data_IF_802146211358
#
_entry.id   IF_802146211358
#
_cell.length_a   1.000
_cell.length_b   1.000
_cell.length_c   1.000
_cell.angle_alpha   90.00
_cell.angle_beta   90.00
_cell.angle_gamma   90.00
#
_symmetry.space_group_name_H-M   'P 1'
#
loop_
_entity.id
_entity.type
_entity.pdbx_description
1 polymer ?
#
# COMPACT_ATOMS: atom_id res chain seq x y z
N UNK A 1 -20.10 19.45 -12.76
CA UNK A 1 -19.34 18.42 -11.56
C UNK A 1 -19.53 17.42 -11.34
N UNK A 2 -18.21 16.99 -11.13
CA UNK A 2 -18.25 15.41 -10.67
C UNK A 2 -17.04 15.41 -10.00
N UNK A 3 -16.98 15.08 -8.18
CA UNK A 3 -16.21 15.10 -7.37
C UNK A 3 -15.70 13.14 -7.29
N UNK A 4 -14.54 12.85 -7.77
CA UNK A 4 -13.99 11.58 -7.24
C UNK A 4 -13.41 11.29 -5.71
N UNK A 5 -14.56 10.79 -5.09
CA UNK A 5 -14.18 10.94 -3.57
C UNK A 5 -12.81 9.69 -3.34
N UNK A 6 -12.06 9.71 -2.80
CA UNK A 6 -11.37 8.53 -2.90
C UNK A 6 -10.78 7.99 -4.02
N UNK A 7 -9.97 9.37 -4.77
CA UNK A 7 -9.32 9.00 -6.28
C UNK A 7 -8.10 7.71 -6.04
N UNK A 8 -7.43 7.36 -5.11
CA UNK A 8 -7.09 6.17 -4.94
C UNK A 8 -7.66 4.90 -6.11
N UNK A 9 -9.14 5.01 -6.03
CA UNK A 9 -9.60 3.70 -6.66
C UNK A 9 -9.70 3.97 -8.06
N UNK A 10 -9.34 5.13 -8.66
CA UNK A 10 -8.68 5.33 -10.44
C UNK A 10 -7.38 5.62 -10.66
N UNK A 11 -6.12 5.33 -9.81
CA UNK A 11 -4.98 5.47 -9.68
C UNK A 11 -4.95 4.23 -11.22
N UNK A 12 -5.02 3.23 -11.01
CA UNK A 12 -4.79 2.65 -11.94
C UNK A 12 -5.88 2.57 -13.53
N UNK A 13 -5.18 3.34 -14.59
CA UNK A 13 -6.18 3.89 -15.95
C UNK A 13 -6.86 2.76 -16.38
N UNK A 14 -5.64 1.59 -16.42
CA UNK A 14 -6.71 0.44 -16.80
C UNK A 14 -7.55 -0.36 -16.69
N UNK A 15 -8.19 -0.21 -14.89
CA UNK A 15 -9.38 -0.46 -14.28
C UNK A 15 -10.86 -0.10 -15.41
N UNK A 16 -11.73 -0.56 -14.66
CA UNK A 16 -13.40 -0.52 -15.58
C UNK A 16 -13.56 0.65 -14.76
N UNK A 17 -12.90 0.87 -13.44
CA UNK A 17 -13.57 2.17 -12.54
C UNK A 17 -13.02 3.35 -13.28
N UNK A 18 -11.35 3.44 -13.52
CA UNK A 18 -11.08 4.27 -13.84
C UNK A 18 -11.71 4.93 -15.56
N UNK A 19 -11.65 4.29 -16.40
CA UNK A 19 -12.21 4.19 -17.77
C UNK A 19 -13.84 4.50 -17.82
N UNK A 20 -14.63 3.91 -17.16
CA UNK A 20 -16.02 4.52 -16.60
C UNK A 20 -16.29 5.96 -15.89
N UNK A 21 -15.60 6.17 -15.17
CA UNK A 21 -15.59 7.43 -14.03
C UNK A 21 -15.12 8.54 -15.79
N UNK A 22 -14.22 8.24 -16.04
CA UNK A 22 -13.63 9.30 -17.73
C UNK A 22 -15.08 9.55 -18.73
N UNK A 23 -15.90 8.78 -18.81
CA UNK A 23 -16.39 8.79 -19.93
C UNK A 23 -18.11 9.77 -19.39
N UNK A 24 -18.07 9.82 -18.16
CA UNK A 24 -18.92 10.81 -17.41
C UNK A 24 -18.35 12.06 -17.94
N UNK A 25 -19.60 12.63 -19.15
CA UNK A 25 -19.57 14.01 -19.30
C UNK A 25 -19.71 15.09 -18.11
N UNK A 26 -18.74 16.28 -17.79
CA UNK A 26 -18.61 17.46 -16.92
C UNK A 26 -17.71 18.33 -17.01
N UNK A 27 -18.27 19.56 -16.79
CA UNK A 27 -17.69 20.54 -17.40
C UNK A 27 -16.21 20.28 -16.27
N UNK A 28 -16.60 20.57 -14.54
CA UNK A 28 -15.02 20.59 -13.93
C UNK A 28 -15.34 19.46 -13.17
N UNK A 29 -14.43 19.26 -12.90
CA UNK A 29 -13.57 17.46 -12.17
C UNK A 29 -12.64 17.60 -10.55
N UNK A 30 -13.00 17.07 -10.21
CA UNK A 30 -12.44 17.38 -8.92
C UNK A 30 -12.04 16.02 -8.22
N UNK A 31 -10.62 15.73 -7.46
CA UNK A 31 -10.26 13.97 -7.12
C UNK A 31 -9.99 14.91 -5.94
N UNK A 32 -10.53 13.88 -4.85
CA UNK A 32 -10.32 13.96 -3.51
C UNK A 32 -9.60 12.63 -2.61
N UNK A 33 -8.89 12.87 -2.22
CA UNK A 33 -7.71 11.70 -1.80
C UNK A 33 -6.85 12.02 -0.48
N UNK A 34 -7.65 11.17 0.57
CA UNK A 34 -6.38 11.39 1.97
C UNK A 34 -5.21 10.62 1.83
N UNK A 35 -4.55 10.14 0.99
CA UNK A 35 -3.37 9.13 0.51
C UNK A 35 -2.28 10.55 -0.49
N UNK A 36 -1.60 11.06 -0.09
CA UNK A 36 -0.59 11.42 -1.25
C UNK A 36 -0.54 10.31 -2.05
N UNK A 37 -0.38 11.24 -3.54
CA UNK A 37 0.07 10.43 -4.99
C UNK A 37 1.13 10.25 -4.56
N UNK A 38 1.20 8.53 -3.58
CA UNK A 38 2.98 8.10 -2.86
C UNK A 38 3.35 7.40 -3.75
N UNK A 39 2.67 6.31 -4.61
CA UNK A 39 3.23 4.79 -4.95
C UNK A 39 3.75 4.81 -5.97
N UNK A 40 3.26 5.78 -7.13
CA UNK A 40 4.27 6.15 -8.65
C UNK A 40 3.75 7.13 -9.44
N UNK A 41 4.69 7.57 -10.09
CA UNK A 41 4.03 8.67 -11.48
C UNK A 41 2.83 8.01 -12.37
N UNK A 42 2.83 6.75 -12.60
CA UNK A 42 1.31 6.34 -13.42
C UNK A 42 0.56 6.64 -12.30
N UNK A 43 0.17 6.36 -11.16
CA UNK A 43 -0.63 7.01 -10.41
C UNK A 43 -1.71 8.26 -10.81
N UNK A 44 0.14 9.37 -10.20
CA UNK A 44 -0.32 10.38 -10.59
C UNK A 44 -0.88 10.96 -11.78
N UNK A 45 -0.36 10.34 -13.30
CA UNK A 45 -1.24 10.62 -14.16
C UNK A 45 -2.72 10.03 -14.57
N UNK A 46 -3.20 8.58 -14.29
CA UNK A 46 -4.32 8.25 -13.94
C UNK A 46 -5.09 9.73 -13.47
N UNK A 47 -5.17 9.93 -12.34
CA UNK A 47 -5.43 10.95 -11.63
C UNK A 47 -5.90 12.15 -12.40
N UNK A 48 -4.59 12.85 -12.99
CA UNK A 48 -4.38 13.98 -14.10
C UNK A 48 -5.41 13.49 -15.20
N UNK A 49 -5.43 12.34 -16.19
CA UNK A 49 -5.84 12.16 -16.64
C UNK A 49 -7.48 12.46 -16.86
N UNK A 50 -7.78 12.07 -15.69
CA UNK A 50 -9.58 12.21 -15.30
C UNK A 50 -9.81 13.42 -14.97
N UNK A 51 -9.27 14.47 -13.92
CA UNK A 51 -9.22 15.91 -13.92
C UNK A 51 -9.28 16.58 -15.23
N UNK A 52 -8.27 16.72 -15.69
CA UNK A 52 -7.89 17.50 -16.96
C UNK A 52 -7.13 16.41 -18.29
N UNK A 53 -8.00 15.69 -19.11
CA UNK A 53 -7.99 14.72 -20.08
C UNK A 53 -6.69 15.52 -20.70
N UNK A 54 -5.46 14.45 -21.57
CA UNK A 54 -4.56 15.18 -22.09
C UNK A 54 -3.48 16.29 -21.54
N UNK A 55 -3.82 16.87 -20.57
CA UNK A 55 -2.75 17.98 -19.87
C UNK A 55 -1.56 17.50 -19.45
N UNK A 56 -1.30 16.30 -19.65
CA UNK A 56 -0.03 15.81 -19.35
C UNK A 56 0.32 14.39 -20.30
N UNK A 57 -0.25 14.97 -21.41
CA UNK A 57 0.02 14.05 -22.70
C UNK A 57 -0.78 12.51 -22.66
N UNK A 58 -0.66 11.85 -23.83
CA UNK A 58 -0.67 10.21 -23.85
C UNK A 58 -0.40 9.37 -22.33
N UNK A 59 -0.24 8.64 -22.31
CA UNK A 59 -0.13 8.15 -21.05
C UNK A 59 1.57 7.45 -21.51
N UNK A 60 1.78 6.97 -22.64
CA UNK A 60 3.01 7.01 -23.51
C UNK A 60 3.82 7.74 -23.93
N UNK A 61 4.22 9.15 -24.22
CA UNK A 61 4.53 10.12 -24.13
C UNK A 61 4.94 10.46 -22.69
N UNK A 62 3.96 10.50 -21.95
CA UNK A 62 3.78 10.91 -20.41
C UNK A 62 5.20 9.95 -19.43
N UNK A 63 5.39 8.75 -20.07
CA UNK A 63 5.82 7.66 -19.43
C UNK A 63 7.86 7.94 -20.04
N UNK A 64 7.77 8.47 -21.15
CA UNK A 64 8.76 8.43 -22.27
C UNK A 64 9.51 10.12 -21.49
N UNK A 65 8.36 11.12 -21.27
CA UNK A 65 8.91 12.31 -20.52
C UNK A 65 9.43 12.57 -19.68
N UNK A 66 8.61 11.96 -18.51
CA UNK A 66 8.62 11.91 -16.92
C UNK A 66 8.93 10.55 -16.49
N UNK A 67 8.19 9.52 -16.73
CA UNK A 67 8.40 8.52 -15.94
C UNK A 67 9.47 7.81 -15.96
N UNK A 68 9.68 7.56 -16.98
CA UNK A 68 11.58 6.38 -17.03
C UNK A 68 12.32 7.61 -16.66
N UNK A 69 12.63 8.68 -17.00
CA UNK A 69 13.62 9.41 -16.96
C UNK A 69 13.75 9.97 -15.04
N UNK A 70 12.43 9.68 -13.89
CA UNK A 70 12.52 9.95 -13.21
C UNK A 70 12.63 8.95 -12.42
N UNK A 71 12.12 7.76 -12.53
CA UNK A 71 12.59 6.26 -12.07
C UNK A 71 13.63 5.75 -11.89
N UNK A 72 14.06 5.65 -13.46
CA UNK A 72 15.39 4.91 -14.11
C UNK A 72 16.57 5.94 -13.45
N UNK A 73 16.66 7.21 -14.19
CA UNK A 73 17.87 7.96 -14.29
C UNK A 73 18.02 8.57 -13.46
N UNK A 74 17.36 9.06 -12.46
CA UNK A 74 16.97 9.92 -11.33
C UNK A 74 17.07 11.54 -12.11
N UNK A 75 16.61 11.85 -13.13
CA UNK A 75 16.36 12.85 -13.40
C UNK A 75 15.44 14.07 -13.21
N UNK A 76 16.53 14.85 -11.93
CA UNK A 76 16.11 16.24 -11.37
C UNK A 76 15.58 16.85 -12.42
N UNK A 77 15.55 17.19 -13.45
CA UNK A 77 14.91 17.98 -14.44
C UNK A 77 13.98 18.13 -14.63
N UNK A 78 13.68 16.58 -15.04
CA UNK A 78 12.00 15.93 -15.48
C UNK A 78 10.87 15.89 -14.86
N UNK A 79 11.82 15.89 -12.78
CA UNK A 79 10.74 15.88 -11.76
C UNK A 79 10.46 17.14 -11.45
N UNK A 80 11.31 18.28 -11.39
CA UNK A 80 11.01 19.80 -11.60
C UNK A 80 9.94 19.93 -12.22
N UNK A 81 10.28 19.75 -13.34
CA UNK A 81 9.19 20.01 -14.74
C UNK A 81 7.75 19.26 -14.38
N UNK A 82 7.53 18.54 -14.07
CA UNK A 82 6.34 18.10 -13.86
C UNK A 82 5.78 18.46 -12.19
N UNK A 83 6.83 18.52 -11.71
CA UNK A 83 5.94 19.27 -9.97
C UNK A 83 5.53 21.14 -10.41
N UNK A 84 6.38 21.46 -10.88
CA UNK A 84 5.90 23.23 -11.84
C UNK A 84 4.37 22.89 -12.57
N UNK A 85 4.14 21.69 -13.26
CA UNK A 85 2.88 21.29 -14.15
C UNK A 85 1.68 20.97 -13.27
N UNK A 86 2.00 20.38 -12.05
CA UNK A 86 1.17 19.71 -11.35
C UNK A 86 0.22 20.84 -10.11
N UNK A 87 1.38 21.78 -9.65
CA UNK A 87 1.48 22.32 -8.18
C UNK A 87 0.31 23.10 -8.24
N UNK A 88 -0.23 23.90 -9.52
CA UNK A 88 -0.91 24.93 -9.62
C UNK A 88 -2.86 24.28 -9.21
N UNK A 89 -2.23 22.67 -9.26
CA UNK A 89 -4.00 21.86 -9.33
C UNK A 89 -4.27 21.22 -8.28
N UNK A 90 -2.95 20.96 -7.06
CA UNK A 90 -2.79 20.31 -6.18
C UNK A 90 -3.20 21.32 -4.85
N UNK A 91 -3.73 21.02 -4.11
CA UNK A 91 -4.27 21.68 -2.68
C UNK A 91 -3.56 20.68 -1.82
N UNK A 92 -2.54 20.15 -1.41
CA UNK A 92 -2.52 19.35 -0.09
C UNK A 92 -2.22 20.57 0.97
N UNK A 93 -2.59 20.12 2.34
CA UNK A 93 -2.21 20.33 3.99
C UNK A 93 -2.20 19.58 4.27
N UNK A 94 -1.09 19.20 5.33
CA UNK A 94 -0.67 18.71 6.41
C UNK A 94 -1.45 19.23 7.69
N UNK A 95 -1.91 17.81 8.59
CA UNK A 95 -2.84 18.07 10.06
C UNK A 95 -2.04 18.80 10.81
N UNK A 96 -0.48 18.63 10.98
CA UNK A 96 0.32 19.81 11.97
C UNK A 96 0.40 21.05 11.51
N UNK A 97 0.12 21.88 10.07
CA UNK A 97 -0.16 22.48 9.96
C UNK A 97 -1.61 23.53 10.11
N UNK A 98 -2.30 22.62 10.13
CA UNK A 98 -3.76 23.12 10.22
C UNK A 98 -4.71 22.57 11.30
N UNK A 99 -3.92 21.89 12.78
CA UNK A 99 -5.00 21.67 13.65
C UNK A 99 -3.58 21.43 14.87
N UNK A 100 -3.11 22.47 15.35
CA UNK A 100 -2.30 23.09 16.35
C UNK A 100 -2.12 22.71 17.95
N UNK A 101 -3.61 22.05 17.52
CA UNK A 101 -4.48 21.87 19.37
C UNK A 101 -4.50 20.55 19.95
N UNK A 102 -4.13 19.60 18.56
CA UNK A 102 -3.79 18.07 18.87
C UNK A 102 -2.75 17.63 19.22
N UNK A 103 -2.79 16.80 20.47
CA UNK A 103 -1.10 16.45 21.05
C UNK A 103 -1.00 15.45 19.59
N UNK A 104 0.67 15.51 19.75
CA UNK A 104 1.43 14.47 18.89
C UNK A 104 0.96 13.32 18.82
N UNK A 105 1.04 12.47 17.73
CA UNK A 105 0.89 10.87 17.48
C UNK A 105 2.58 10.26 17.83
N UNK A 106 2.32 9.47 19.05
CA UNK A 106 2.58 8.66 19.59
C UNK A 106 2.63 7.36 18.83
N UNK A 107 3.93 6.87 18.13
CA UNK A 107 4.62 5.67 17.24
C UNK A 107 5.24 4.85 18.00
N UNK A 108 4.77 3.62 18.49
CA UNK A 108 5.51 2.95 19.36
C UNK A 108 5.58 1.21 18.25
N UNK A 109 6.91 0.82 18.50
CA UNK A 109 6.60 -0.27 17.21
C UNK A 109 7.03 -1.03 18.73
N UNK A 110 6.04 -2.39 18.88
CA UNK A 110 6.42 -3.63 19.88
C UNK A 110 6.83 -4.68 19.08
N UNK A 111 8.13 -5.33 19.28
CA UNK A 111 8.64 -6.34 18.61
C UNK A 111 7.97 -7.84 19.83
N UNK A 112 7.32 -8.34 18.97
CA UNK A 112 6.75 -9.82 19.31
C UNK A 112 7.36 -10.93 19.81
N UNK A 113 8.08 -11.23 20.45
CA UNK A 113 8.76 -12.84 20.54
C UNK A 113 7.65 -13.95 19.98
N UNK A 114 8.31 -14.87 19.09
CA UNK A 114 7.10 -16.24 19.27
C UNK A 114 7.74 -16.97 20.59
N UNK A 115 6.78 -17.74 20.59
CA UNK A 115 6.33 -19.09 21.17
C UNK A 115 7.20 -20.25 20.93
N UNK A 116 8.09 -20.71 21.40
CA UNK A 116 9.02 -22.28 21.24
C UNK A 116 8.32 -22.89 19.86
N UNK A 117 6.78 -22.89 20.13
CA UNK A 117 6.00 -24.28 19.12
C UNK A 117 5.92 -23.28 18.28
N UNK A 118 5.20 -22.43 17.65
CA UNK A 118 5.21 -21.19 17.04
C UNK A 118 6.58 -21.39 16.21
N UNK A 119 7.46 -20.95 16.51
CA UNK A 119 8.65 -20.93 16.19
C UNK A 119 9.24 -22.05 15.21
N UNK A 120 8.86 -23.36 16.24
CA UNK A 120 9.37 -24.50 15.56
C UNK A 120 8.52 -24.58 14.07
N UNK A 121 7.13 -24.60 14.17
CA UNK A 121 6.02 -24.08 12.94
C UNK A 121 6.66 -23.54 12.01
N UNK A 122 7.24 -22.08 12.61
CA UNK A 122 7.65 -20.56 11.26
C UNK A 122 8.77 -21.33 10.60
N UNK A 123 9.68 -22.09 11.26
CA UNK A 123 10.78 -22.48 10.72
C UNK A 123 11.04 -24.01 9.87
N UNK A 124 9.97 -24.66 10.04
CA UNK A 124 9.45 -25.63 9.61
C UNK A 124 8.97 -25.08 7.95
N UNK A 125 8.33 -24.01 8.06
CA UNK A 125 7.52 -23.80 6.81
C UNK A 125 8.41 -22.99 6.00
N UNK A 126 9.14 -22.12 6.86
CA UNK A 126 10.52 -21.23 6.07
C UNK A 126 11.43 -22.48 4.96
N UNK A 127 12.06 -23.29 5.54
CA UNK A 127 12.48 -24.41 5.32
C UNK A 127 11.91 -24.96 3.62
N UNK A 128 10.66 -25.06 3.75
CA UNK A 128 10.06 -25.49 2.60
C UNK A 128 9.22 -24.66 2.03
N UNK A 129 8.97 -22.74 2.23
CA UNK A 129 9.22 -22.16 1.57
C UNK A 129 10.02 -21.52 0.54
N UNK A 130 11.36 -21.71 0.77
CA UNK A 130 12.71 -21.81 0.38
C UNK A 130 12.73 -22.84 -0.44
N UNK A 131 12.78 -23.77 -0.43
CA UNK A 131 12.92 -24.90 -1.12
C UNK A 131 11.74 -24.68 -2.62
N UNK A 132 10.72 -24.42 -2.11
CA UNK A 132 9.71 -24.37 -3.17
C UNK A 132 10.02 -22.95 -4.05
N UNK A 133 10.32 -21.54 -3.50
CA UNK A 133 10.31 -20.81 -4.47
C UNK A 133 11.48 -20.98 -5.40
N UNK A 134 12.93 -21.39 -4.59
CA UNK A 134 13.78 -21.50 -5.81
C UNK A 134 13.51 -22.75 -6.72
N UNK A 135 13.08 -23.77 -6.15
CA UNK A 135 12.32 -24.93 -7.92
C UNK A 135 11.22 -24.38 -8.77
N UNK A 136 10.27 -23.39 -8.07
CA UNK A 136 9.52 -22.44 -9.10
C UNK A 136 10.01 -21.45 -9.65
N UNK A 137 11.27 -20.58 -9.33
CA UNK A 137 11.81 -19.88 -9.97
C UNK A 137 13.02 -20.36 -10.94
N UNK A 138 13.53 -21.50 -10.92
CA UNK A 138 14.20 -22.58 -11.57
C UNK A 138 13.69 -22.73 -13.09
N UNK A 139 12.47 -23.01 -12.91
CA UNK A 139 11.48 -23.97 -13.53
C UNK A 139 10.88 -22.36 -14.43
N UNK A 140 10.42 -21.68 -13.92
CA UNK A 140 9.81 -21.05 -14.75
C UNK A 140 10.06 -19.49 -14.70
N UNK A 141 11.14 -18.82 -14.35
CA UNK A 141 11.53 -17.74 -13.99
C UNK A 141 11.08 -16.80 -13.21
N UNK A 142 11.83 -15.76 -12.52
CA UNK A 142 11.21 -15.01 -11.51
C UNK A 142 9.77 -14.29 -11.77
N UNK A 143 9.66 -13.54 -12.90
CA UNK A 143 8.77 -12.96 -13.44
C UNK A 143 7.37 -13.72 -13.13
N UNK A 144 7.07 -15.10 -13.75
CA UNK A 144 5.87 -15.82 -13.63
C UNK A 144 5.39 -16.50 -12.41
N UNK A 145 6.70 -16.26 -11.63
CA UNK A 145 6.94 -16.94 -10.07
C UNK A 145 6.21 -15.83 -9.08
N UNK A 146 5.97 -14.74 -9.34
CA UNK A 146 5.37 -13.77 -8.33
C UNK A 146 4.62 -14.17 -7.68
N UNK A 147 3.14 -14.58 -7.70
CA UNK A 147 2.24 -14.89 -7.80
C UNK A 147 2.29 -15.90 -6.37
N UNK A 148 2.83 -17.20 -6.60
CA UNK A 148 3.22 -18.31 -5.82
C UNK A 148 4.41 -18.10 -4.46
N UNK A 149 5.57 -17.08 -5.09
CA UNK A 149 5.99 -16.60 -4.04
C UNK A 149 5.41 -15.65 -2.93
N UNK A 150 4.79 -14.70 -3.27
CA UNK A 150 3.73 -14.30 -2.36
C UNK A 150 2.56 -14.80 -1.82
N UNK A 151 2.39 -15.98 -2.44
CA UNK A 151 1.30 -17.16 -1.31
C UNK A 151 2.49 -18.06 -0.21
N UNK A 152 3.87 -18.31 -0.57
CA UNK A 152 4.38 -18.76 0.29
C UNK A 152 4.81 -17.98 1.49
N UNK A 153 4.90 -16.26 1.04
CA UNK A 153 5.21 -15.26 2.34
C UNK A 153 3.67 -15.01 3.10
N UNK A 154 2.77 -15.02 2.45
CA UNK A 154 1.30 -14.99 3.12
C UNK A 154 1.62 -15.97 3.85
N UNK A 155 2.02 -17.26 4.12
CA UNK A 155 1.92 -18.32 4.81
C UNK A 155 2.86 -17.63 6.13
N UNK A 156 3.63 -17.75 5.73
CA UNK A 156 4.82 -17.17 7.08
C UNK A 156 4.37 -15.83 7.86
N UNK A 157 3.62 -15.09 6.78
CA UNK A 157 2.69 -13.73 7.61
C UNK A 157 1.89 -14.69 8.76
N UNK A 158 0.91 -15.18 8.25
CA UNK A 158 -0.47 -16.34 9.07
C UNK A 158 0.27 -16.56 10.44
N UNK A 159 1.59 -17.73 10.06
CA UNK A 159 2.43 -18.08 11.41
C UNK A 159 2.33 -17.16 11.70
N UNK A 160 3.34 -16.01 11.70
CA UNK A 160 3.60 -14.94 12.78
C UNK A 160 2.32 -14.15 13.37
N UNK A 161 1.31 -14.70 12.87
CA UNK A 161 0.04 -13.51 13.76
C UNK A 161 -0.55 -14.36 14.54
N UNK A 162 -0.61 -15.64 13.87
CA UNK A 162 -1.17 -17.02 15.16
C UNK A 162 -1.10 -18.26 13.87
N UNK A 163 -0.55 -19.63 13.90
CA UNK A 163 -0.78 -20.43 13.45
C UNK A 163 -2.22 -21.24 13.00
N UNK A 164 -3.25 -20.81 13.45
CA UNK A 164 -4.29 -21.29 13.69
C UNK A 164 -5.00 -20.52 12.33
N UNK A 165 -4.50 -19.54 11.44
CA UNK A 165 -5.11 -19.14 10.71
C UNK A 165 -5.17 -19.55 9.35
N UNK A 166 -3.96 -20.79 9.30
CA UNK A 166 -3.57 -21.59 8.25
C UNK A 166 -3.67 -22.95 8.58
N UNK A 167 -2.95 -23.75 9.91
CA UNK A 167 -3.21 -25.40 10.00
C UNK A 167 -4.40 -25.29 11.44
N UNK A 168 -4.87 -25.98 10.53
CA UNK A 168 -6.55 -26.78 11.35
C UNK A 168 -5.90 -27.43 12.81
N UNK A 169 -6.82 -27.29 13.75
CA UNK A 169 -6.74 -27.67 14.90
C UNK A 169 -5.67 -27.28 15.68
N UNK A 170 -5.09 -26.35 15.32
CA UNK A 170 -4.09 -25.44 16.50
C UNK A 170 -4.17 -25.19 17.67
N UNK A 171 -3.90 -25.54 18.06
CA UNK A 171 -4.42 -25.22 19.94
C UNK A 171 -3.36 -24.69 21.03
N UNK A 172 -2.27 -24.50 20.04
CA UNK A 172 -0.98 -23.70 20.96
C UNK A 172 -1.15 -22.66 21.04
N UNK A 173 -0.46 -21.34 21.39
CA UNK A 173 -0.32 -20.08 21.28
C UNK A 173 0.32 -18.83 20.71
N UNK A 174 0.39 -17.85 20.21
CA UNK A 174 1.11 -16.88 19.50
C UNK A 174 1.91 -15.99 20.01
N UNK A 175 2.95 -15.62 20.07
CA UNK A 175 3.86 -14.10 20.71
C UNK A 175 2.89 -13.04 20.35
N UNK A 176 3.04 -12.71 19.11
CA UNK A 176 1.74 -11.24 18.84
C UNK A 176 0.60 -11.41 19.40
N UNK A 177 -0.26 -12.57 19.32
CA UNK A 177 -1.80 -12.50 20.03
C UNK A 177 -2.13 -12.59 21.26
N UNK A 178 -0.78 -13.06 21.97
CA UNK A 178 -0.89 -12.66 23.30
C UNK A 178 -0.28 -11.74 23.80
N UNK A 179 0.61 -10.79 23.38
CA UNK A 179 1.27 -9.32 23.00
C UNK A 179 0.21 -8.46 22.90
N UNK A 180 -0.76 -8.68 22.06
CA UNK A 180 -2.03 -7.68 21.01
C UNK A 180 -3.24 -7.76 22.31
N UNK A 181 -3.66 -9.03 23.05
CA UNK A 181 -4.27 -9.11 24.23
C UNK A 181 -4.07 -8.36 25.21
N UNK A 182 -2.79 -8.65 25.65
CA UNK A 182 -2.24 -7.38 27.27
C UNK A 182 -2.75 -5.97 26.54
N UNK A 183 -2.27 -5.85 25.50
CA UNK A 183 -2.03 -3.99 25.09
C UNK A 183 -3.66 -3.87 25.32
N UNK A 184 -4.58 -4.69 24.68
CA UNK A 184 -6.17 -4.46 24.70
C UNK A 184 -7.04 -4.41 25.83
N UNK A 185 -5.87 -5.07 26.98
CA UNK A 185 -7.26 -5.14 28.28
C UNK A 185 -6.61 -3.99 28.76
N UNK A 186 -4.96 -3.49 28.81
CA UNK A 186 -4.70 -2.50 29.52
C UNK A 186 -5.69 -0.70 29.13
N UNK A 187 -5.62 -1.04 27.93
CA UNK A 187 -5.88 0.40 27.44
C UNK A 187 -7.62 0.15 27.65
N UNK A 188 -8.27 -0.70 27.82
CA UNK A 188 -9.56 -0.84 28.11
C UNK A 188 -10.19 -0.83 29.46
N UNK A 189 -9.34 -1.06 30.54
CA UNK A 189 -8.92 -0.94 31.81
C UNK A 189 -8.44 0.17 32.19
N UNK A 190 -7.85 1.49 31.21
CA UNK A 190 -7.44 2.76 31.24
C UNK A 190 -8.31 3.66 30.66
N UNK A 191 -9.83 3.20 29.95
CA UNK A 191 -10.65 4.06 29.74
C UNK A 191 -10.55 4.24 28.51
N UNK A 192 -9.44 3.44 27.30
CA UNK A 192 -9.58 4.06 26.19
C UNK A 192 -10.50 2.97 24.96
N UNK A 193 -10.30 3.84 23.80
CA UNK A 193 -11.22 3.27 22.98
C UNK A 193 -9.92 2.57 22.15
N UNK A 194 -9.83 1.55 21.05
CA UNK A 194 -8.61 1.09 20.63
C UNK A 194 -9.89 0.59 19.06
N UNK A 195 -8.52 0.43 18.50
CA UNK A 195 -9.33 0.22 16.76
C UNK A 195 -8.02 -0.58 16.27
N UNK A 196 -8.17 -2.01 16.20
CA UNK A 196 -7.63 -2.94 15.69
C UNK A 196 -7.35 -3.14 14.40
N UNK A 197 -6.45 -3.30 13.66
CA UNK A 197 -6.31 -3.17 11.95
C UNK A 197 -5.98 -4.79 11.73
#
# INVERSE_FOLDING_TARGET
>A
YIIADEAQYIKNNNTQNAKAIKNISAETRFALTGTPIENSLSELWSIFDFIMPGYLFGYREFKELYETPIIKEGNEVAMNKLKKLIEPFVLRRIKGEVLTELPDKMISVLNSQMVDEQRDIYLSYLAKAKKNAMEEIQENGIEKSQIKILALLTRLRQICCHPSLFIDNYKGESGKLNQCIEIVKDAIQSGHKILLF
#
